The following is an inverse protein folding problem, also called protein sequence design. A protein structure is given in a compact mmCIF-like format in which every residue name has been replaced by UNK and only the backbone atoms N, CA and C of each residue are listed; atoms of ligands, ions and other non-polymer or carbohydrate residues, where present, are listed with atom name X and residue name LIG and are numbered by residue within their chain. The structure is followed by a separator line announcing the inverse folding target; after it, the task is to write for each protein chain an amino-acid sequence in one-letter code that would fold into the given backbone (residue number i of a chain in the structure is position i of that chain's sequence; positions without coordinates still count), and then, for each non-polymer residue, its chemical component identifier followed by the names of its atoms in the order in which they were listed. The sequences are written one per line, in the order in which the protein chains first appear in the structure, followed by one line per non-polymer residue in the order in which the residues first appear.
data_IF_369912358655
#
_entry.id   IF_369912358655
#
_cell.length_a   1.000
_cell.length_b   1.000
_cell.length_c   1.000
_cell.angle_alpha   90.00
_cell.angle_beta   90.00
_cell.angle_gamma   90.00
#
_symmetry.space_group_name_H-M   'P 1'
#
loop_
_entity.id
_entity.type
_entity.pdbx_description
1 polymer ?
#
# COMPACT_ATOMS: atom_id res chain seq x y z
N UNK A 1 18.06 60.72 53.44
CA UNK A 1 17.35 61.30 52.47
C UNK A 1 17.10 60.30 51.68
N UNK A 2 16.48 59.37 51.06
CA UNK A 2 14.58 59.25 50.88
C UNK A 2 14.36 60.36 49.66
N UNK A 3 13.99 59.91 48.72
CA UNK A 3 12.86 59.28 48.12
C UNK A 3 12.61 58.71 47.14
N UNK A 4 11.50 57.52 47.36
CA UNK A 4 11.26 57.29 46.33
C UNK A 4 10.83 57.39 44.34
N UNK A 5 10.76 57.09 43.85
CA UNK A 5 9.81 57.16 42.66
C UNK A 5 9.85 55.66 41.62
N UNK A 6 8.41 54.65 41.65
CA UNK A 6 7.96 53.96 41.37
C UNK A 6 6.89 54.89 39.88
N UNK A 7 7.51 54.45 38.83
CA UNK A 7 6.52 54.15 37.66
C UNK A 7 7.06 54.67 36.21
N UNK A 8 6.90 53.93 35.35
CA UNK A 8 6.22 53.39 34.91
C UNK A 8 6.43 52.21 33.70
N UNK A 9 5.65 50.96 33.64
CA UNK A 9 5.61 50.18 32.97
C UNK A 9 4.72 50.44 31.26
N UNK A 10 5.98 50.52 29.68
CA UNK A 10 5.29 49.88 28.92
C UNK A 10 6.80 49.25 27.92
N UNK A 11 6.80 48.47 27.87
CA UNK A 11 7.92 48.16 26.64
C UNK A 11 7.36 46.64 26.60
N UNK A 12 6.30 46.19 26.40
CA UNK A 12 5.54 45.12 25.48
C UNK A 12 4.20 45.34 24.49
N UNK A 13 5.19 46.06 23.37
CA UNK A 13 3.87 46.60 22.64
C UNK A 13 4.72 46.64 21.16
N UNK A 14 5.68 45.52 20.87
CA UNK A 14 5.58 45.37 19.36
C UNK A 14 4.21 44.95 18.66
N UNK A 15 3.36 46.00 17.89
CA UNK A 15 2.49 46.33 16.88
C UNK A 15 2.78 45.03 16.39
N UNK A 16 2.95 43.32 15.99
CA UNK A 16 2.57 42.23 15.38
C UNK A 16 1.44 43.01 14.48
N UNK A 17 1.81 43.58 13.15
CA UNK A 17 0.77 44.02 12.53
C UNK A 17 -0.12 42.77 11.62
N UNK A 18 -1.26 42.88 12.38
CA UNK A 18 -2.20 41.20 12.06
C UNK A 18 -2.68 41.12 10.73
N UNK A 19 -2.48 42.22 9.59
CA UNK A 19 -2.57 42.02 8.46
C UNK A 19 -1.75 42.00 7.34
N UNK A 20 -0.20 41.16 7.87
CA UNK A 20 0.74 40.36 7.13
C UNK A 20 0.19 39.12 7.44
N UNK A 21 -0.65 38.40 7.23
CA UNK A 21 -0.93 36.75 6.88
C UNK A 21 -0.24 36.59 5.57
N UNK A 22 0.90 36.61 5.61
CA UNK A 22 1.43 36.31 3.59
C UNK A 22 0.36 35.07 3.28
N UNK A 23 -0.03 35.26 2.29
CA UNK A 23 -0.91 34.30 2.04
C UNK A 23 -0.10 33.09 1.52
N UNK A 24 -0.36 31.86 1.54
CA UNK A 24 0.57 30.99 2.10
C UNK A 24 0.36 30.72 0.69
N UNK A 25 1.19 30.89 -0.25
CA UNK A 25 1.96 30.41 -1.93
C UNK A 25 1.42 29.19 -2.18
N UNK A 26 0.27 28.68 -2.16
CA UNK A 26 0.04 26.96 -3.07
C UNK A 26 0.64 26.89 -3.58
N UNK A 27 0.92 25.87 -3.65
CA UNK A 27 1.85 25.01 -4.64
C UNK A 27 1.55 24.62 -5.94
N UNK A 28 1.95 24.83 -7.37
CA UNK A 28 1.08 24.76 -8.71
C UNK A 28 1.61 23.26 -9.08
N UNK A 29 2.65 22.89 -8.83
CA UNK A 29 3.49 21.27 -9.44
C UNK A 29 2.12 20.18 -8.97
N UNK A 30 2.02 19.31 -9.77
CA UNK A 30 1.33 17.90 -9.38
C UNK A 30 2.16 17.01 -9.89
N UNK A 31 2.63 15.56 -9.26
CA UNK A 31 3.34 14.87 -9.62
C UNK A 31 1.82 13.11 -9.88
N UNK A 32 2.75 12.42 -10.33
CA UNK A 32 1.63 11.05 -10.45
C UNK A 32 1.35 10.90 -9.63
N UNK A 33 1.42 10.92 -7.95
CA UNK A 33 0.12 10.65 -7.23
C UNK A 33 -0.73 11.74 -6.76
N UNK A 34 -0.61 12.53 -7.30
CA UNK A 34 -1.54 13.79 -7.04
C UNK A 34 -3.00 13.35 -8.45
N UNK A 35 -3.04 12.55 -9.08
CA UNK A 35 -4.11 12.18 -10.29
C UNK A 35 -5.02 11.22 -9.50
N UNK A 36 -6.25 11.55 -9.72
CA UNK A 36 -7.97 11.17 -9.85
C UNK A 36 -7.49 9.56 -9.28
N UNK A 37 -6.80 8.89 -10.55
CA UNK A 37 -6.38 7.22 -10.52
C UNK A 37 -5.39 6.94 -9.23
N UNK A 38 -4.59 7.47 -8.52
CA UNK A 38 -4.03 7.33 -7.26
C UNK A 38 -5.17 7.48 -6.00
N UNK A 39 -5.48 8.54 -6.40
CA UNK A 39 -6.61 9.01 -5.41
C UNK A 39 -7.78 7.71 -5.06
N UNK A 40 -8.40 7.23 -6.39
CA UNK A 40 -9.44 5.65 -6.33
C UNK A 40 -8.60 4.71 -5.68
N UNK A 41 -7.59 4.76 -5.76
CA UNK A 41 -6.34 3.35 -4.85
C UNK A 41 -6.56 3.50 -3.55
N UNK A 42 -6.31 5.31 -3.28
CA UNK A 42 -6.68 5.80 -1.56
C UNK A 42 -7.63 5.53 -0.92
N UNK A 43 -9.03 5.88 -1.36
CA UNK A 43 -10.03 5.96 -1.65
C UNK A 43 -11.19 4.50 -1.25
N UNK A 44 -11.06 4.11 -2.77
CA UNK A 44 -11.52 3.23 -2.77
C UNK A 44 -10.88 1.57 -2.26
N UNK A 45 -9.65 1.37 -2.49
CA UNK A 45 -8.93 0.07 -2.35
C UNK A 45 -8.17 -0.12 -0.63
N UNK A 46 -7.32 1.10 -0.86
CA UNK A 46 -6.33 0.60 0.48
C UNK A 46 -7.33 1.51 1.95
N UNK A 47 -8.13 2.45 1.65
CA UNK A 47 -9.29 2.73 2.81
C UNK A 47 -9.91 1.99 2.83
N UNK A 48 -10.68 0.80 1.78
CA UNK A 48 -12.15 0.10 2.04
C UNK A 48 -10.87 -1.74 2.87
N UNK A 49 -9.97 -1.83 3.03
CA UNK A 49 -9.11 -2.67 2.99
C UNK A 49 -8.84 -1.85 4.92
N UNK A 50 -8.15 -0.74 5.35
CA UNK A 50 -8.18 -0.94 6.26
C UNK A 50 -9.46 0.01 7.06
N UNK A 51 -10.59 -0.03 6.63
CA UNK A 51 -12.15 0.25 7.27
C UNK A 51 -12.77 -1.21 7.77
N UNK A 52 -12.78 -2.34 6.46
CA UNK A 52 -13.00 -3.78 6.89
C UNK A 52 -12.44 -4.33 7.59
N UNK A 53 -10.40 -3.79 8.26
CA UNK A 53 -9.76 -4.24 9.06
C UNK A 53 -10.51 -3.59 10.54
N UNK A 54 -10.44 -2.59 10.78
CA UNK A 54 -11.22 -1.77 11.62
C UNK A 54 -12.66 -2.10 11.90
N UNK A 55 -13.10 -2.71 11.35
CA UNK A 55 -14.64 -3.20 11.93
C UNK A 55 -14.57 -4.51 12.15
N UNK A 56 -13.70 -5.08 12.36
CA UNK A 56 -13.06 -6.90 12.56
C UNK A 56 -12.95 -6.79 13.92
N UNK A 57 -14.00 -8.05 14.85
CA UNK A 57 -14.22 -7.97 16.14
C UNK A 57 -12.97 -8.36 16.77
N UNK A 58 -11.55 -9.01 16.28
CA UNK A 58 -10.13 -8.97 16.96
C UNK A 58 -9.54 -7.35 17.17
N UNK A 59 -9.91 -6.30 16.51
CA UNK A 59 -9.41 -5.00 16.98
C UNK A 59 -10.85 -4.02 17.52
N UNK A 60 -12.05 -4.93 18.08
CA UNK A 60 -12.82 -3.93 18.94
C UNK A 60 -12.14 -3.00 19.80
N UNK A 61 -11.33 -3.61 20.60
CA UNK A 61 -10.28 -3.09 21.70
C UNK A 61 -8.85 -2.37 21.38
N UNK A 62 -9.27 -2.05 20.17
CA UNK A 62 -7.58 -1.33 19.84
C UNK A 62 -8.31 0.60 19.49
N UNK A 63 -7.87 1.29 20.11
CA UNK A 63 -7.69 2.16 20.05
C UNK A 63 -6.89 3.04 19.32
N UNK A 64 -5.63 2.23 18.54
CA UNK A 64 -4.99 2.46 17.61
C UNK A 64 -4.92 1.78 16.72
N UNK A 65 -4.46 2.10 15.23
CA UNK A 65 -3.23 1.03 14.10
C UNK A 65 -2.05 1.63 14.19
N UNK A 66 -1.10 0.00 14.50
CA UNK A 66 0.34 0.59 13.95
C UNK A 66 0.37 0.50 12.55
N UNK A 67 0.94 1.38 11.70
CA UNK A 67 1.45 1.71 10.07
C UNK A 67 2.63 1.92 10.24
N UNK A 68 2.46 0.76 9.17
CA UNK A 68 4.29 1.15 8.60
C UNK A 68 4.47 1.34 7.45
N UNK A 69 4.33 2.16 6.46
CA UNK A 69 4.14 3.07 5.26
C UNK A 69 5.67 3.38 4.53
N UNK A 70 5.43 3.68 3.17
CA UNK A 70 6.54 4.27 2.74
C UNK A 70 5.67 5.80 2.41
N UNK A 71 6.35 6.74 3.21
CA UNK A 71 5.34 8.19 3.48
C UNK A 71 6.52 8.97 1.77
N UNK A 72 5.70 9.71 1.39
CA UNK A 72 6.34 10.48 0.26
C UNK A 72 6.04 12.26 1.52
N UNK A 73 7.08 13.01 0.97
CA UNK A 73 6.96 14.43 1.53
C UNK A 73 5.49 15.42 2.22
N UNK A 74 4.34 15.15 1.30
CA UNK A 74 3.21 15.47 1.43
C UNK A 74 2.89 15.00 2.87
N UNK A 75 3.06 13.45 2.76
CA UNK A 75 2.13 12.32 3.85
C UNK A 75 0.87 11.94 3.35
N UNK A 76 0.13 11.94 1.95
CA UNK A 76 -0.99 11.96 1.06
C UNK A 76 -1.64 11.01 1.84
N UNK A 77 -1.01 9.82 1.72
CA UNK A 77 -1.64 8.79 1.84
C UNK A 77 -1.96 8.42 3.98
N UNK A 78 -1.03 8.80 4.49
CA UNK A 78 -1.37 9.18 6.01
C UNK A 78 -2.04 10.11 6.35
N UNK A 79 -2.34 11.50 5.56
CA UNK A 79 -3.36 12.63 5.92
C UNK A 79 -4.76 11.85 5.86
N UNK A 80 -4.62 10.92 4.36
CA UNK A 80 -6.17 10.55 4.36
C UNK A 80 -6.72 9.46 5.06
N UNK A 81 -5.98 8.50 5.54
CA UNK A 81 -6.04 7.89 6.43
C UNK A 81 -6.67 8.26 7.54
N UNK A 82 -5.85 9.08 8.37
CA UNK A 82 -5.93 10.02 9.40
C UNK A 82 -7.25 10.55 9.15
N UNK A 83 -7.74 11.27 7.93
CA UNK A 83 -8.97 12.24 8.11
C UNK A 83 -10.20 10.97 8.09
N UNK A 84 -9.85 9.81 7.58
CA UNK A 84 -11.11 9.57 7.62
C UNK A 84 -11.29 8.51 9.19
N UNK A 85 -10.01 8.04 9.90
CA UNK A 85 -10.44 7.78 11.17
C UNK A 85 -11.34 8.81 12.05
N UNK A 86 -11.08 10.14 11.71
CA UNK A 86 -11.80 11.49 12.65
C UNK A 86 -12.89 11.35 11.90
N UNK A 87 -13.74 11.09 10.95
CA UNK A 87 -14.97 11.20 10.68
C UNK A 87 -16.01 10.39 10.92
N UNK A 88 -15.30 8.74 11.22
CA UNK A 88 -16.07 7.70 11.37
C UNK A 88 -16.26 7.45 13.13
N UNK A 89 -16.21 8.16 14.22
CA UNK A 89 -15.37 8.04 15.32
C UNK A 89 -16.97 7.27 15.88
N UNK A 90 -17.79 7.68 15.79
CA UNK A 90 -19.68 6.99 16.43
C UNK A 90 -19.36 5.55 16.73
N UNK A 91 -18.71 4.70 15.36
CA UNK A 91 -18.81 3.44 15.48
C UNK A 91 -17.82 2.20 15.37
N UNK A 92 -16.60 2.61 15.68
CA UNK A 92 -15.75 1.93 15.81
C UNK A 92 -14.38 2.64 16.67
N UNK A 93 -13.87 1.72 17.40
CA UNK A 93 -13.16 1.80 18.93
C UNK A 93 -11.48 2.36 18.23
N UNK A 94 -11.47 1.83 16.81
CA UNK A 94 -10.32 2.83 16.45
C UNK A 94 -9.75 4.12 16.00
N UNK A 95 -9.09 4.93 16.84
CA UNK A 95 -9.53 6.73 16.71
C UNK A 95 -8.02 7.01 15.87
N UNK A 96 -6.57 6.69 16.30
CA UNK A 96 -5.73 6.66 15.77
C UNK A 96 -4.87 5.83 14.80
N UNK A 97 -4.04 6.40 14.44
CA UNK A 97 -2.82 6.32 13.76
C UNK A 97 -1.27 6.57 14.27
N UNK A 98 -0.59 5.40 14.60
CA UNK A 98 0.81 5.30 14.92
C UNK A 98 1.55 4.99 13.85
N UNK A 99 2.55 5.49 13.22
CA UNK A 99 3.06 5.45 12.16
C UNK A 99 4.37 5.04 12.33
N UNK A 100 4.83 4.76 11.64
CA UNK A 100 6.51 4.42 11.27
C UNK A 100 6.68 4.27 9.97
N UNK A 101 7.46 5.66 9.53
CA UNK A 101 7.61 6.20 8.13
C UNK A 101 9.05 5.61 7.70
N UNK A 102 9.71 5.34 6.22
CA UNK A 102 11.43 5.70 5.86
C UNK A 102 11.11 6.26 4.18
N UNK A 103 11.56 7.50 4.70
CA UNK A 103 12.16 8.12 3.28
C UNK A 103 13.14 7.91 2.85
N UNK A 104 13.33 8.07 1.66
CA UNK A 104 14.66 7.87 1.27
C UNK A 104 15.36 9.27 0.39
N UNK A 105 14.74 10.05 0.54
CA UNK A 105 14.96 11.44 -0.08
C UNK A 105 14.93 12.65 1.02
N UNK A 106 15.82 13.44 1.14
CA UNK A 106 16.26 14.48 2.45
C UNK A 106 15.15 14.92 1.98
N UNK A 107 14.97 15.51 0.97
CA UNK A 107 13.84 16.83 0.71
C UNK A 107 12.65 16.29 1.20
N UNK A 108 12.13 15.03 0.26
CA UNK A 108 10.71 14.96 1.14
C UNK A 108 10.66 14.73 2.39
N UNK A 109 11.79 14.01 3.25
CA UNK A 109 12.06 13.61 4.67
C UNK A 109 11.64 15.27 5.54
N UNK A 110 12.48 16.30 5.08
CA UNK A 110 11.99 17.42 5.64
C UNK A 110 10.95 17.96 5.15
N UNK A 111 10.38 17.90 4.31
CA UNK A 111 8.78 18.34 3.86
C UNK A 111 7.78 17.43 4.90
N UNK A 112 8.30 16.04 4.84
CA UNK A 112 7.55 15.41 5.63
C UNK A 112 7.12 15.89 7.19
N UNK A 113 8.36 15.88 7.67
CA UNK A 113 8.54 16.78 9.09
C UNK A 113 7.89 17.76 9.70
N UNK A 114 8.17 18.99 8.47
CA UNK A 114 6.75 20.11 8.47
C UNK A 114 5.45 19.85 8.43
N UNK A 115 4.77 18.29 8.00
CA UNK A 115 3.40 18.19 7.92
C UNK A 115 3.11 17.42 8.44
N UNK A 116 4.31 16.90 9.43
CA UNK A 116 3.68 16.00 10.69
C UNK A 116 2.73 17.16 11.56
N UNK A 117 3.28 18.11 12.00
CA UNK A 117 2.34 18.78 12.84
C UNK A 117 0.91 19.01 12.74
N UNK A 118 0.55 19.22 11.16
CA UNK A 118 -0.32 19.80 10.40
C UNK A 118 -1.56 18.08 10.94
N UNK A 119 -0.80 17.45 11.15
CA UNK A 119 -2.22 16.15 11.33
C UNK A 119 -1.93 16.13 12.83
N UNK A 120 -1.65 16.94 14.09
CA UNK A 120 -1.82 17.22 15.22
C UNK A 120 -0.75 16.08 15.84
N UNK A 121 0.28 15.82 14.54
CA UNK A 121 1.40 14.79 15.36
C UNK A 121 2.69 15.81 15.63
N UNK A 122 2.87 16.07 16.93
CA UNK A 122 3.69 17.58 17.43
C UNK A 122 5.06 16.86 17.41
N UNK A 123 5.64 15.75 17.26
CA UNK A 123 7.03 15.29 17.03
C UNK A 123 6.94 14.28 16.33
N UNK A 124 7.68 14.54 15.63
CA UNK A 124 8.22 12.76 14.09
C UNK A 124 8.83 11.73 14.59
N UNK A 125 9.21 11.99 16.18
CA UNK A 125 10.01 10.92 16.87
C UNK A 125 9.03 10.75 18.20
N UNK A 126 7.59 10.93 17.96
CA UNK A 126 6.70 10.73 18.95
C UNK A 126 6.59 9.18 19.42
N UNK A 127 5.59 9.11 20.39
CA UNK A 127 4.91 7.85 20.91
C UNK A 127 3.90 7.33 19.21
N UNK A 128 3.55 8.62 18.79
CA UNK A 128 2.26 8.75 17.85
C UNK A 128 3.02 8.46 16.32
N UNK A 129 4.33 8.74 15.97
CA UNK A 129 4.97 8.81 14.85
C UNK A 129 6.63 8.48 14.87
N UNK A 130 7.17 7.92 13.93
CA UNK A 130 8.41 7.99 14.07
C UNK A 130 8.97 7.69 12.34
N UNK A 131 9.25 8.76 11.99
CA UNK A 131 9.58 9.03 10.27
C UNK A 131 11.19 9.04 10.58
N UNK A 132 11.87 7.99 9.45
CA UNK A 132 13.45 8.15 9.03
C UNK A 132 13.74 8.42 8.50
N UNK A 133 15.02 9.18 7.99
CA UNK A 133 15.43 9.51 6.28
C UNK A 133 16.61 8.09 6.06
N UNK A 134 16.34 6.93 5.90
CA UNK A 134 16.64 5.97 5.24
C UNK A 134 15.32 5.14 4.33
N UNK A 135 16.27 3.85 4.06
CA UNK A 135 15.26 3.64 2.98
C UNK A 135 14.74 2.26 3.77
N UNK A 136 13.87 1.84 3.24
CA UNK A 136 12.70 0.35 3.83
C UNK A 136 14.27 -1.13 2.94
N UNK A 137 14.38 -0.48 2.35
CA UNK A 137 15.58 -1.56 1.45
C UNK A 137 16.44 -1.87 2.98
N UNK A 138 17.08 -1.31 3.62
CA UNK A 138 18.14 -1.33 4.67
C UNK A 138 17.12 -2.40 5.98
N UNK A 139 16.03 -2.56 5.60
CA UNK A 139 15.50 -3.52 6.80
C UNK A 139 16.42 -4.75 7.14
N UNK A 140 16.47 -5.59 5.64
CA UNK A 140 17.90 -7.01 6.09
C UNK A 140 18.22 -6.53 7.02
N UNK A 141 19.27 -5.87 7.02
CA UNK A 141 20.53 -5.30 7.79
C UNK A 141 20.21 -4.86 9.51
N UNK A 142 21.06 -5.44 10.12
CA UNK A 142 20.75 -4.89 11.82
C UNK A 142 21.07 -3.58 11.81
N UNK A 143 20.54 -3.03 11.63
CA UNK A 143 20.79 -1.68 11.82
C UNK A 143 19.26 -0.63 12.44
N UNK A 144 19.90 0.86 11.86
CA UNK A 144 18.47 1.90 12.59
C UNK A 144 17.02 1.61 12.49
N UNK A 145 17.09 1.19 11.02
CA UNK A 145 15.72 0.74 10.18
C UNK A 145 15.39 -0.17 10.35
N UNK A 146 15.93 -1.50 11.11
CA UNK A 146 15.29 -2.80 11.75
C UNK A 146 15.45 -2.51 13.07
N UNK A 147 16.28 -1.67 13.57
CA UNK A 147 15.30 -1.30 15.38
C UNK A 147 14.26 -0.42 15.41
N UNK A 148 14.09 0.30 14.91
CA UNK A 148 12.97 1.08 14.64
C UNK A 148 11.54 0.43 14.33
N UNK A 149 11.34 -0.50 13.31
CA UNK A 149 10.71 -1.28 12.91
C UNK A 149 9.96 -2.38 13.72
N UNK A 150 11.62 -3.17 14.57
CA UNK A 150 10.89 -4.25 15.55
C UNK A 150 10.37 -3.76 16.83
N UNK A 151 10.88 -2.53 17.53
CA UNK A 151 10.45 -1.15 18.54
C UNK A 151 8.96 -1.00 18.17
N UNK A 152 8.62 -0.85 17.31
CA UNK A 152 6.99 -0.40 16.85
C UNK A 152 6.19 -1.24 16.30
N UNK A 153 6.55 -2.80 16.11
CA UNK A 153 5.92 -3.70 15.30
C UNK A 153 5.32 -4.28 16.63
N UNK A 154 4.32 -5.38 16.24
CA UNK A 154 3.68 -6.11 14.85
C UNK A 154 2.67 -4.35 14.45
N UNK A 155 2.46 -4.58 13.29
CA UNK A 155 1.61 -3.58 12.14
C UNK A 155 0.32 -4.00 12.18
N UNK A 156 -0.81 -3.44 12.46
CA UNK A 156 -1.89 -3.36 11.65
C UNK A 156 -2.19 -3.55 10.05
N UNK A 157 -1.39 -2.32 9.93
CA UNK A 157 -1.62 -1.99 8.14
C UNK A 157 0.38 -2.06 8.15
N UNK A 158 0.63 -2.39 6.22
CA UNK A 158 1.94 -2.16 6.42
C UNK A 158 1.17 -2.01 5.10
N UNK A 159 1.60 -0.36 4.53
CA UNK A 159 1.78 -0.19 3.20
C UNK A 159 2.82 0.57 2.45
N UNK A 160 2.72 -0.65 1.33
CA UNK A 160 4.08 0.09 0.85
C UNK A 160 3.88 0.19 -0.82
N UNK A 161 4.08 1.53 -0.82
CA UNK A 161 3.46 2.29 -2.04
C UNK A 161 5.30 2.41 -3.42
N UNK A 162 5.70 1.36 -3.50
CA UNK A 162 6.95 1.72 -4.77
C UNK A 162 6.10 2.48 -5.78
N UNK A 163 6.70 2.80 -5.74
CA UNK A 163 6.87 4.02 -7.30
C UNK A 163 8.07 2.98 -8.63
N UNK A 164 8.44 2.05 -8.07
CA UNK A 164 9.57 1.52 -8.84
C UNK A 164 8.49 -0.47 -9.10
N UNK A 165 9.71 -1.67 -9.36
CA UNK A 165 9.36 -2.58 -8.98
C UNK A 165 9.57 -2.67 -7.63
N UNK A 166 8.65 -3.90 -6.76
CA UNK A 166 9.64 -4.61 -5.32
C UNK A 166 10.58 -5.16 -6.17
N UNK A 167 11.11 -5.90 -7.07
CA UNK A 167 12.38 -6.59 -7.39
C UNK A 167 13.07 -5.59 -8.70
N UNK A 168 13.41 -4.53 -8.59
CA UNK A 168 13.59 -3.90 -9.58
C UNK A 168 15.87 -4.44 -10.05
N UNK A 169 15.77 -4.10 -11.34
CA UNK A 169 17.56 -4.54 -11.52
C UNK A 169 18.46 -4.18 -10.74
N UNK A 170 19.41 -4.49 -9.93
CA UNK A 170 20.73 -4.46 -9.52
C UNK A 170 20.08 -4.25 -8.11
N UNK A 171 18.82 -4.17 -7.22
CA UNK A 171 18.43 -3.92 -6.04
C UNK A 171 17.88 -5.50 -5.31
N UNK A 172 18.85 -6.16 -4.55
CA UNK A 172 18.22 -7.03 -3.69
C UNK A 172 17.86 -7.37 -2.99
N UNK A 173 18.16 -6.07 -2.02
CA UNK A 173 18.24 -6.19 -0.68
C UNK A 173 16.29 -5.25 -0.03
N UNK A 174 15.81 -4.99 -1.29
CA UNK A 174 14.02 -4.93 -1.47
C UNK A 174 13.24 -6.25 -0.62
N UNK A 175 13.69 -7.41 -1.70
CA UNK A 175 12.66 -8.36 -1.48
C UNK A 175 13.10 -8.77 -0.11
N UNK A 176 14.52 -8.51 -0.06
CA UNK A 176 14.60 -9.49 1.39
C UNK A 176 14.09 -8.54 2.53
N UNK A 177 13.85 -7.42 2.46
CA UNK A 177 13.66 -6.77 3.40
C UNK A 177 11.92 -6.83 3.78
N UNK A 178 11.20 -7.26 2.28
CA UNK A 178 9.71 -7.41 2.51
C UNK A 178 9.71 -9.12 2.63
N UNK A 179 10.90 -9.94 2.88
CA UNK A 179 10.74 -11.01 3.60
C UNK A 179 10.59 -10.88 5.03
N UNK A 180 11.43 -10.17 5.69
CA UNK A 180 11.93 -9.78 6.98
C UNK A 180 10.82 -9.17 7.56
N UNK A 181 9.97 -8.05 6.81
CA UNK A 181 8.14 -7.81 7.27
C UNK A 181 7.70 -8.91 7.38
N UNK A 182 7.24 -9.71 6.40
CA UNK A 182 6.35 -10.96 6.27
C UNK A 182 6.76 -11.97 7.79
N UNK A 183 7.98 -12.44 7.70
CA UNK A 183 8.71 -13.35 9.01
C UNK A 183 8.09 -12.52 10.06
N UNK A 184 8.49 -11.17 10.76
CA UNK A 184 8.01 -10.89 11.54
C UNK A 184 6.67 -10.26 11.81
N UNK A 185 6.19 -9.89 10.79
CA UNK A 185 4.64 -10.56 10.82
C UNK A 185 3.93 -11.64 11.14
N UNK A 186 4.13 -12.82 10.44
CA UNK A 186 3.35 -14.26 10.74
C UNK A 186 3.96 -14.08 12.65
N UNK A 187 5.12 -14.08 13.01
CA UNK A 187 5.81 -14.48 14.20
C UNK A 187 5.12 -13.42 15.56
N UNK A 188 4.83 -12.38 15.30
CA UNK A 188 4.36 -11.40 16.50
C UNK A 188 3.00 -11.30 16.06
N UNK A 189 2.20 -10.85 14.67
CA UNK A 189 0.95 -10.13 14.78
C UNK A 189 0.29 -11.13 14.87
N UNK A 190 -0.90 -11.03 16.34
CA UNK A 190 -1.70 -11.96 16.92
C UNK A 190 -3.15 -11.75 16.07
N UNK A 191 -3.31 -10.77 15.19
CA UNK A 191 -4.44 -9.83 15.37
C UNK A 191 -4.76 -10.14 13.58
N UNK A 192 -5.65 -9.84 12.91
CA UNK A 192 -6.02 -9.94 11.66
C UNK A 192 -5.03 -8.53 10.99
N UNK A 193 -4.44 -8.62 9.79
CA UNK A 193 -4.10 -7.38 9.31
C UNK A 193 -3.64 -7.62 7.97
N UNK A 194 -3.47 -6.41 7.71
CA UNK A 194 -3.70 -6.25 5.95
C UNK A 194 -1.88 -5.58 5.49
N UNK A 195 -1.48 -6.28 4.50
CA UNK A 195 -0.32 -6.25 3.45
C UNK A 195 -0.74 -4.87 2.31
N UNK A 196 -1.01 -4.25 2.17
CA UNK A 196 -1.30 -3.05 0.63
C UNK A 196 0.01 -2.95 0.22
N UNK A 197 0.67 -3.31 -1.08
CA UNK A 197 1.27 -2.74 -1.95
C UNK A 197 1.65 -2.05 -3.28
N UNK A 198 1.88 -1.53 -3.53
CA UNK A 198 1.74 -1.17 -5.31
C UNK A 198 3.59 -1.56 -5.73
N UNK A 199 3.63 -1.83 -7.56
CA UNK A 199 4.93 -2.37 -8.09
C UNK A 199 4.65 -1.68 -9.45
N UNK A 200 5.80 -1.54 -9.92
CA UNK A 200 5.92 -1.28 -11.49
C UNK A 200 6.23 -2.85 -11.88
N UNK A 201 5.39 -3.46 -12.61
CA UNK A 201 5.72 -4.81 -13.49
C UNK A 201 6.16 -4.92 -14.86
N UNK A 202 6.46 -3.78 -15.77
CA UNK A 202 7.08 -4.03 -16.82
C UNK A 202 8.26 -5.01 -17.16
N UNK A 203 8.57 -5.43 -17.97
CA UNK A 203 9.71 -5.50 -18.72
C UNK A 203 10.75 -4.98 -18.28
N UNK A 204 11.91 -5.11 -17.82
CA UNK A 204 13.24 -4.40 -17.32
C UNK A 204 13.08 -3.55 -16.16
N UNK A 205 11.71 -3.27 -16.10
CA UNK A 205 11.40 -2.78 -14.03
C UNK A 205 12.01 -3.64 -13.24
N UNK A 206 11.55 -5.17 -13.35
CA UNK A 206 12.08 -6.10 -13.00
C UNK A 206 12.87 -7.00 -13.26
N UNK A 207 14.01 -7.25 -12.43
CA UNK A 207 14.88 -8.14 -12.25
C UNK A 207 14.71 -9.30 -13.46
N UNK A 208 15.40 -10.01 -14.01
CA UNK A 208 15.07 -11.01 -14.79
C UNK A 208 15.39 -12.49 -14.07
N UNK A 209 16.62 -12.64 -13.34
CA UNK A 209 17.12 -13.40 -12.43
C UNK A 209 16.07 -13.42 -11.51
N UNK A 210 15.15 -12.43 -11.07
CA UNK A 210 14.18 -12.55 -9.92
C UNK A 210 12.62 -13.75 -10.66
N UNK A 211 12.73 -12.69 -11.96
CA UNK A 211 11.32 -13.14 -12.28
C UNK A 211 11.29 -14.40 -12.98
N UNK A 212 12.76 -15.01 -13.12
CA UNK A 212 12.55 -16.33 -13.63
C UNK A 212 12.67 -17.22 -11.93
N UNK A 213 13.22 -17.03 -11.15
CA UNK A 213 12.96 -17.53 -9.85
C UNK A 213 11.40 -17.61 -9.39
N UNK A 214 10.80 -16.14 -9.08
CA UNK A 214 8.89 -16.24 -9.43
C UNK A 214 8.56 -17.09 -10.34
N UNK A 215 8.49 -17.28 -11.83
CA UNK A 215 7.84 -17.94 -13.06
C UNK A 215 8.29 -19.65 -12.58
N UNK A 216 9.64 -19.86 -12.08
CA UNK A 216 9.57 -21.41 -11.66
C UNK A 216 8.77 -21.43 -10.37
N UNK A 217 8.55 -20.94 -9.38
CA UNK A 217 7.43 -20.91 -8.68
C UNK A 217 5.94 -20.96 -9.38
N UNK A 218 5.74 -20.61 -10.51
CA UNK A 218 4.46 -21.19 -11.24
C UNK A 218 4.46 -22.33 -11.99
N UNK A 219 5.71 -22.61 -12.68
CA UNK A 219 5.68 -23.83 -13.15
C UNK A 219 5.31 -25.14 -12.41
N UNK A 220 6.34 -24.99 -10.75
CA UNK A 220 5.78 -25.62 -9.73
C UNK A 220 5.02 -25.95 -9.28
N UNK A 221 4.13 -24.91 -9.42
CA UNK A 221 2.44 -25.70 -8.94
C UNK A 221 1.27 -26.06 -10.12
N UNK A 222 1.76 -25.60 -11.40
CA UNK A 222 1.27 -25.84 -12.44
C UNK A 222 1.36 -27.75 -12.66
N UNK A 223 2.72 -27.93 -12.34
CA UNK A 223 2.90 -29.13 -12.11
C UNK A 223 2.42 -30.41 -11.01
N UNK A 224 1.96 -29.38 -9.76
CA UNK A 224 2.31 -30.03 -8.43
C UNK A 224 0.70 -30.18 -8.20
N UNK A 225 -0.17 -29.34 -8.33
CA UNK A 225 -1.34 -29.34 -8.24
C UNK A 225 -2.61 -28.56 -8.95
N UNK A 226 -3.52 -30.02 -9.08
CA UNK A 226 -4.43 -29.82 -9.72
C UNK A 226 -5.71 -28.80 -9.75
N UNK A 227 -5.39 -28.05 -8.10
CA UNK A 227 -6.51 -27.18 -8.05
C UNK A 227 -5.62 -25.97 -8.75
N UNK A 228 -4.46 -25.67 -8.50
CA UNK A 228 -4.04 -24.76 -9.33
C UNK A 228 -4.10 -24.93 -10.82
N UNK A 229 -3.48 -25.66 -11.85
CA UNK A 229 -3.89 -26.32 -13.04
C UNK A 229 -4.99 -25.64 -13.75
N UNK A 230 -6.15 -26.35 -12.99
CA UNK A 230 -7.96 -26.50 -13.39
C UNK A 230 -7.59 -25.15 -13.63
N UNK A 231 -7.46 -23.55 -12.51
CA UNK A 231 -7.46 -22.43 -12.43
C UNK A 231 -6.72 -21.67 -13.70
N UNK A 232 -5.38 -22.10 -14.18
CA UNK A 232 -4.34 -22.00 -14.21
C UNK A 232 -5.02 -21.96 -15.93
N UNK A 233 -5.33 -23.20 -16.54
CA UNK A 233 -6.09 -23.78 -17.51
C UNK A 233 -7.25 -22.91 -17.81
N UNK A 234 -8.26 -22.42 -17.71
CA UNK A 234 -9.19 -21.45 -17.59
C UNK A 234 -8.59 -19.80 -17.82
N UNK A 235 -7.54 -20.00 -17.74
CA UNK A 235 -7.39 -18.20 -17.73
C UNK A 235 -5.90 -17.96 -18.48
N UNK A 236 -5.12 -18.96 -18.84
CA UNK A 236 -3.82 -19.03 -19.60
C UNK A 236 -3.47 -20.41 -20.25
N UNK A 237 -4.99 -20.71 -20.78
CA UNK A 237 -4.66 -21.47 -21.59
C UNK A 237 -3.55 -22.11 -22.78
N UNK A 238 -3.65 -20.72 -23.42
CA UNK A 238 -2.70 -20.77 -24.12
C UNK A 238 -0.92 -20.04 -24.11
N UNK A 239 -0.81 -19.98 -22.84
CA UNK A 239 0.39 -20.29 -21.79
C UNK A 239 1.35 -21.76 -21.81
N UNK A 240 -0.07 -22.87 -21.87
CA UNK A 240 0.65 -24.30 -21.71
C UNK A 240 0.62 -25.00 -22.98
N UNK A 241 1.52 -25.96 -22.72
CA UNK A 241 2.53 -27.08 -23.41
C UNK A 241 1.30 -28.32 -23.56
N UNK A 242 1.29 -29.16 -24.26
CA UNK A 242 0.96 -30.72 -24.22
C UNK A 242 -0.81 -30.84 -24.60
N UNK A 243 -1.44 -30.06 -25.09
CA UNK A 243 -3.02 -29.64 -25.23
C UNK A 243 -3.23 -31.03 -26.16
N UNK A 244 -2.26 -31.13 -27.46
CA UNK A 244 -2.23 -31.73 -27.97
C UNK A 244 -2.44 -33.08 -28.87
N UNK A 245 -1.32 -33.86 -27.68
CA UNK A 245 -0.80 -34.85 -27.59
C UNK A 245 -1.05 -36.05 -26.58
N UNK A 246 -1.79 -35.61 -24.86
CA UNK A 246 -2.22 -36.79 -24.09
C UNK A 246 -1.61 -36.46 -23.01
N UNK A 247 -0.22 -35.80 -23.29
CA UNK A 247 0.73 -35.27 -22.33
C UNK A 247 0.50 -34.58 -20.62
N UNK A 248 1.25 -34.56 -20.28
CA UNK A 248 1.03 -33.95 -19.18
C UNK A 248 1.69 -32.18 -19.52
N UNK A 249 0.52 -31.62 -18.64
CA UNK A 249 0.73 -29.81 -19.38
C UNK A 249 1.49 -29.39 -18.76
N UNK A 250 2.46 -28.64 -18.93
CA UNK A 250 3.52 -27.98 -18.50
C UNK A 250 3.16 -26.31 -19.26
N UNK A 251 3.88 -25.51 -18.32
CA UNK A 251 4.33 -24.07 -18.42
C UNK A 251 5.24 -24.01 -19.73
N UNK A 252 4.69 -23.31 -20.59
CA UNK A 252 5.41 -22.71 -21.54
C UNK A 252 6.74 -22.15 -21.12
N UNK A 253 8.20 -21.95 -21.86
CA UNK A 253 9.29 -20.88 -21.30
C UNK A 253 8.38 -19.39 -21.50
N UNK A 254 9.19 -18.55 -20.49
CA UNK A 254 9.14 -17.25 -20.14
C UNK A 254 8.91 -16.35 -21.43
N UNK A 255 9.46 -16.57 -22.79
CA UNK A 255 9.93 -15.98 -23.93
C UNK A 255 8.40 -15.88 -24.68
N UNK A 256 7.86 -17.42 -24.47
CA UNK A 256 6.36 -18.07 -24.97
C UNK A 256 5.32 -17.22 -24.43
N UNK A 257 5.84 -17.07 -23.27
CA UNK A 257 4.57 -16.28 -22.09
C UNK A 257 4.71 -15.01 -21.96
N UNK A 258 5.64 -14.02 -22.84
CA UNK A 258 5.85 -12.60 -22.50
C UNK A 258 4.70 -11.82 -22.32
N UNK A 259 3.63 -11.91 -23.33
CA UNK A 259 2.42 -11.39 -23.07
C UNK A 259 1.78 -11.29 -21.39
N UNK A 260 1.80 -12.11 -21.40
CA UNK A 260 1.57 -12.48 -19.54
C UNK A 260 2.84 -12.00 -18.51
N UNK A 261 3.87 -11.38 -18.64
CA UNK A 261 4.76 -10.88 -17.49
C UNK A 261 4.63 -10.52 -16.64
N UNK A 262 3.96 -9.28 -16.86
CA UNK A 262 3.11 -8.46 -15.65
C UNK A 262 2.40 -9.39 -14.80
N UNK A 263 1.54 -10.50 -14.92
CA UNK A 263 0.69 -10.98 -14.57
C UNK A 263 1.19 -12.85 -14.07
N UNK A 264 1.98 -13.08 -14.47
CA UNK A 264 3.20 -13.81 -13.54
C UNK A 264 4.11 -13.59 -12.81
N UNK A 265 4.74 -12.07 -13.28
CA UNK A 265 5.12 -11.81 -12.29
C UNK A 265 5.01 -11.64 -11.11
N UNK A 266 3.63 -11.12 -11.14
CA UNK A 266 2.70 -11.21 -9.65
C UNK A 266 2.29 -11.98 -9.21
N UNK A 267 2.28 -13.18 -9.61
CA UNK A 267 0.94 -14.60 -9.41
C UNK A 267 2.55 -15.56 -8.65
N UNK A 268 3.43 -15.18 -9.10
CA UNK A 268 4.56 -15.94 -8.84
C UNK A 268 5.09 -15.36 -7.13
N UNK A 269 5.52 -13.57 -7.04
CA UNK A 269 5.74 -13.51 -6.35
C UNK A 269 4.43 -13.94 -4.95
N UNK A 270 3.45 -13.18 -5.41
CA UNK A 270 2.15 -13.77 -4.42
C UNK A 270 1.97 -15.03 -4.17
N UNK A 271 2.21 -15.97 -5.20
CA UNK A 271 2.61 -17.24 -4.32
C UNK A 271 3.93 -17.61 -3.36
N UNK A 272 5.18 -16.98 -3.48
CA UNK A 272 6.00 -16.89 -2.27
C UNK A 272 5.77 -16.07 -1.60
N UNK A 273 4.50 -15.10 -1.55
CA UNK A 273 3.88 -14.47 -0.08
C UNK A 273 3.59 -15.87 0.60
N UNK A 274 2.08 -16.40 -0.10
CA UNK A 274 1.51 -17.45 0.27
C UNK A 274 1.84 -18.67 0.78
N UNK A 275 3.03 -19.07 0.40
CA UNK A 275 4.21 -19.89 0.82
C UNK A 275 5.16 -20.01 2.18
N UNK A 276 5.25 -18.73 2.09
CA UNK A 276 5.64 -18.08 3.31
C UNK A 276 4.70 -18.04 4.71
N UNK A 277 3.32 -17.62 4.35
CA UNK A 277 2.46 -17.23 5.53
C UNK A 277 1.89 -18.66 5.80
N UNK A 278 1.97 -19.63 4.83
CA UNK A 278 1.01 -21.07 5.08
C UNK A 278 2.10 -21.84 5.76
N UNK A 279 3.64 -21.35 5.71
CA UNK A 279 4.95 -22.58 6.38
C UNK A 279 4.59 -21.82 7.85
N UNK A 280 3.93 -20.55 7.91
CA UNK A 280 4.15 -20.03 9.08
C UNK A 280 2.65 -20.20 10.16
N UNK A 281 1.78 -21.18 9.92
CA UNK A 281 0.45 -21.20 9.82
C UNK A 281 -0.37 -19.69 10.08
N UNK A 282 -0.44 -19.11 8.71
CA UNK A 282 -0.90 -17.84 8.49
C UNK A 282 -1.92 -18.55 7.42
N UNK A 283 -3.16 -17.72 7.31
CA UNK A 283 -4.00 -17.62 6.41
C UNK A 283 -3.77 -16.22 5.32
N UNK A 284 -3.74 -16.21 4.50
CA UNK A 284 -3.38 -15.34 3.43
C UNK A 284 -4.92 -15.44 2.25
N UNK A 285 -5.06 -14.48 2.09
CA UNK A 285 -6.24 -13.68 1.01
C UNK A 285 -6.32 -12.42 0.48
N UNK A 286 -5.96 -12.68 -0.93
CA UNK A 286 -5.68 -11.26 -2.12
C UNK A 286 -7.18 -10.85 -1.75
N UNK A 287 -7.32 -10.24 -1.38
CA UNK A 287 -8.67 -9.39 -1.01
C UNK A 287 -9.01 -8.45 -2.22
N UNK A 288 -8.33 -7.82 -2.36
CA UNK A 288 -7.96 -6.40 -3.59
C UNK A 288 -6.94 -6.66 -4.60
N UNK A 289 -7.13 -6.60 -5.79
CA UNK A 289 -5.91 -6.45 -6.92
C UNK A 289 -6.54 -5.23 -8.16
N UNK A 290 -5.74 -4.60 -8.42
CA UNK A 290 -6.16 -3.20 -9.80
C UNK A 290 -4.41 -3.30 -10.29
N UNK A 291 -5.06 -2.91 -11.55
CA UNK A 291 -3.80 -2.31 -12.35
C UNK A 291 -4.28 -0.75 -12.86
N UNK A 292 -3.20 -0.10 -13.03
CA UNK A 292 -3.14 1.46 -13.37
C UNK A 292 -1.87 1.90 -13.82
N UNK A 293 -1.60 3.08 -15.23
CA UNK A 293 -0.92 3.68 -15.57
C UNK A 293 -0.27 4.37 -15.15
N UNK A 294 1.04 4.81 -14.73
CA UNK A 294 1.77 6.03 -14.06
C UNK A 294 2.06 6.95 -15.02
N UNK A 295 2.39 6.71 -16.53
CA UNK A 295 2.66 7.66 -17.39
C UNK A 295 1.67 7.98 -18.73
N UNK A 296 0.50 7.45 -18.19
CA UNK A 296 -1.05 7.32 -19.25
C UNK A 296 -1.18 6.29 -19.88
N UNK A 297 -2.46 6.94 -20.66
CA UNK A 297 -2.94 6.15 -21.75
C UNK A 297 -2.75 5.20 -22.43
N UNK A 298 -1.24 5.59 -23.07
CA UNK A 298 -0.19 4.81 -23.70
C UNK A 298 0.80 4.07 -23.20
N UNK A 299 0.98 3.76 -22.20
CA UNK A 299 1.92 2.48 -21.28
C UNK A 299 0.76 1.07 -20.82
N UNK A 300 1.79 0.19 -21.48
CA UNK A 300 0.74 -1.38 -21.02
C UNK A 300 0.66 -1.44 -19.70
N UNK A 301 -0.03 -1.25 -18.81
CA UNK A 301 -0.39 -1.33 -17.36
C UNK A 301 0.87 -1.63 -16.66
N UNK A 302 1.31 -0.54 -16.07
CA UNK A 302 2.87 -0.62 -15.85
C UNK A 302 3.01 -1.12 -14.02
N UNK A 303 1.78 -0.58 -13.35
CA UNK A 303 1.42 -1.03 -12.25
C UNK A 303 0.25 -1.71 -11.91
N UNK A 304 0.53 -2.49 -10.60
CA UNK A 304 -0.39 -3.19 -9.80
C UNK A 304 -0.37 -2.30 -8.06
N UNK A 305 -1.68 -2.84 -7.82
CA UNK A 305 -1.99 -2.24 -6.53
C UNK A 305 -2.70 -3.20 -5.98
N UNK A 306 -1.82 -4.27 -5.04
CA UNK A 306 -2.57 -5.43 -4.27
C UNK A 306 -3.13 -4.82 -2.78
N UNK A 307 -3.72 -6.33 -2.05
CA UNK A 307 -4.68 -5.82 -0.78
C UNK A 307 -4.33 -7.52 -0.74
N UNK A 308 -3.61 -7.60 0.64
CA UNK A 308 -3.44 -9.12 1.17
C UNK A 308 -3.94 -8.60 2.62
N UNK A 309 -5.21 -9.97 2.73
CA UNK A 309 -4.78 -10.06 4.38
C UNK A 309 -4.44 -11.25 4.80
N UNK A 310 -3.83 -10.86 6.36
CA UNK A 310 -3.52 -12.16 6.82
C UNK A 310 -3.97 -12.21 8.02
N UNK A 311 -4.48 -13.48 8.54
CA UNK A 311 -5.09 -14.22 9.59
C UNK A 311 -4.37 -14.88 10.11
N UNK A 312 -3.51 -14.88 11.73
CA UNK A 312 -2.69 -16.18 12.58
C UNK A 312 -4.12 -17.29 13.14
N UNK A 313 -3.59 -18.67 12.50
CA UNK A 313 -4.17 -19.33 12.85
C UNK A 313 -3.78 -19.95 14.20
N UNK A 314 -4.84 -20.19 15.28
CA UNK A 314 -4.38 -20.63 16.11
C UNK A 314 -3.38 -21.68 16.76
N UNK A 315 -2.54 -21.94 17.45
CA UNK A 315 -1.47 -22.47 18.36
C UNK A 315 -1.70 -24.19 17.44
N UNK A 316 -0.73 -24.43 16.31
CA UNK A 316 -0.92 -26.05 15.73
C UNK A 316 0.26 -26.76 16.57
N UNK A 317 0.01 -28.23 16.98
CA UNK A 317 1.68 -28.38 17.31
C UNK A 317 1.08 -30.09 18.04
N UNK A 318 1.85 -30.85 18.92
CA UNK A 318 1.67 -31.91 19.55
C UNK A 318 2.62 -30.98 21.09
N UNK A 319 2.82 -30.95 22.05
CA UNK A 319 3.51 -30.47 22.89
C UNK A 319 4.60 -31.92 22.51
N UNK A 320 5.89 -31.20 22.53
CA UNK A 320 7.21 -32.49 22.44
C UNK A 320 7.38 -33.30 23.31
N UNK A 321 6.82 -33.37 24.66
CA UNK A 321 6.68 -34.02 25.71
C UNK A 321 5.41 -34.60 26.42
N UNK A 322 4.46 -34.08 25.32
CA UNK A 322 3.23 -34.69 25.48
C UNK A 322 2.28 -34.10 27.03
N UNK A 323 2.82 -33.13 27.68
CA UNK A 323 2.46 -32.84 29.29
C UNK A 323 1.34 -31.71 28.70
N UNK A 324 1.20 -30.87 27.61
CA UNK A 324 -0.17 -30.72 27.41
C UNK A 324 -0.77 -30.89 26.02
N UNK A 325 -2.08 -31.11 25.84
CA UNK A 325 -2.77 -31.29 24.86
C UNK A 325 -3.19 -29.66 23.99
N UNK A 326 -2.81 -29.54 23.08
CA UNK A 326 -2.90 -28.64 22.10
C UNK A 326 -4.29 -28.37 21.64
N UNK A 327 -5.23 -27.76 21.73
CA UNK A 327 -6.60 -28.32 21.25
C UNK A 327 -6.45 -28.25 19.35
N UNK A 328 -6.94 -28.47 18.76
CA UNK A 328 -7.20 -28.82 17.60
C UNK A 328 -7.90 -27.27 17.29
N UNK A 329 -7.37 -26.62 16.79
CA UNK A 329 -7.96 -25.41 16.18
C UNK A 329 -8.78 -25.66 14.70
N UNK A 330 -10.08 -25.44 14.91
CA UNK A 330 -10.96 -26.08 13.25
C UNK A 330 -10.88 -25.04 12.69
N UNK A 331 -10.01 -23.96 12.47
CA UNK A 331 -9.75 -23.07 11.53
C UNK A 331 -9.33 -23.27 10.39
N UNK A 332 -8.04 -24.50 10.76
CA UNK A 332 -7.68 -25.16 9.27
C UNK A 332 -5.97 -24.23 8.39
N UNK A 333 -5.48 -24.54 7.85
CA UNK A 333 -4.73 -24.11 6.74
C UNK A 333 -5.26 -24.50 5.52
N UNK A 334 -5.40 -23.71 4.62
CA UNK A 334 -5.94 -24.59 3.44
C UNK A 334 -4.76 -25.05 2.85
N UNK A 335 -4.67 -25.92 1.62
CA UNK A 335 -3.31 -26.00 1.00
C UNK A 335 -2.78 -24.87 0.10
N UNK A 336 -1.70 -25.12 0.01
CA UNK A 336 -0.95 -23.76 -1.07
C UNK A 336 -1.73 -23.53 -2.46
N UNK A 337 -1.84 -25.04 -3.09
CA UNK A 337 -2.51 -25.08 -4.55
C UNK A 337 -4.05 -24.48 -4.52
N UNK A 338 -4.64 -24.31 -3.48
CA UNK A 338 -5.85 -23.93 -3.35
C UNK A 338 -5.74 -22.41 -2.86
N UNK A 339 -5.09 -21.92 -2.52
CA UNK A 339 -5.26 -20.86 -2.14
C UNK A 339 -4.00 -20.03 -3.37
N UNK A 340 -3.38 -20.63 -3.61
CA UNK A 340 -2.85 -20.28 -4.81
C UNK A 340 -3.55 -20.05 -6.18
N UNK A 341 -4.53 -20.72 -6.59
CA UNK A 341 -5.52 -21.26 -7.34
C UNK A 341 -6.69 -19.94 -7.14
N UNK A 342 -7.05 -19.35 -6.19
CA UNK A 342 -7.51 -18.11 -6.36
C UNK A 342 -6.85 -16.65 -6.15
N UNK A 343 -5.77 -16.99 -6.71
CA UNK A 343 -4.52 -16.08 -6.83
C UNK A 343 -4.91 -15.51 -8.82
N UNK A 344 -4.57 -16.96 -9.34
CA UNK A 344 -4.70 -16.86 -10.73
C UNK A 344 -5.76 -16.10 -11.19
N UNK A 345 -6.80 -16.15 -10.65
CA UNK A 345 -8.63 -15.48 -11.31
C UNK A 345 -8.91 -14.04 -10.60
N UNK A 346 -8.04 -13.79 -9.73
CA UNK A 346 -8.07 -12.11 -9.39
C UNK A 346 -7.54 -11.81 -10.15
N UNK A 347 -6.08 -12.11 -10.42
CA UNK A 347 -4.75 -11.37 -11.01
C UNK A 347 -5.41 -10.95 -12.79
N UNK A 348 -5.92 -12.24 -12.97
CA UNK A 348 -6.70 -11.93 -14.44
C UNK A 348 -7.84 -11.27 -14.94
N UNK A 349 -8.71 -11.15 -13.69
CA UNK A 349 -9.77 -10.64 -13.88
C UNK A 349 -9.53 -8.80 -13.12
N UNK A 350 -8.09 -8.59 -12.95
CA UNK A 350 -8.10 -7.47 -12.25
C UNK A 350 -8.13 -6.37 -13.83
N UNK A 351 -8.79 -5.31 -12.72
CA UNK A 351 -9.48 -4.30 -13.38
C UNK A 351 -8.28 -2.91 -13.37
N UNK A 352 -8.32 -2.42 -14.66
CA UNK A 352 -8.08 -1.03 -14.99
C UNK A 352 -8.24 0.19 -13.76
N UNK A 353 -8.02 1.21 -13.49
CA UNK A 353 -8.12 2.19 -12.35
C UNK A 353 -8.90 2.77 -13.47
N UNK A 354 -8.19 3.11 -15.00
CA UNK A 354 -8.56 4.07 -15.78
C UNK A 354 -10.05 3.71 -16.27
N UNK A 355 -10.42 2.22 -16.49
CA UNK A 355 -11.49 2.11 -16.73
C UNK A 355 -12.83 2.28 -16.28
N UNK A 356 -12.47 1.74 -14.46
CA UNK A 356 -13.51 2.11 -13.72
C UNK A 356 -13.36 3.28 -13.15
N UNK A 357 -12.52 4.38 -13.72
CA UNK A 357 -12.75 5.75 -13.14
C UNK A 357 -13.38 6.89 -14.13
N UNK A 358 -13.22 6.36 -15.40
CA UNK A 358 -13.52 6.99 -16.70
C UNK A 358 -14.96 6.18 -17.31
N UNK A 359 -14.88 5.07 -16.79
CA UNK A 359 -16.36 4.41 -17.64
C UNK A 359 -17.69 5.13 -16.81
N UNK A 360 -17.59 6.04 -15.89
CA UNK A 360 -18.75 6.96 -15.52
C UNK A 360 -18.27 8.35 -15.05
N UNK A 361 -18.36 9.44 -16.13
CA UNK A 361 -18.43 10.42 -15.39
C UNK A 361 -18.82 11.53 -14.25
N UNK A 362 -19.78 10.49 -13.40
CA UNK A 362 -20.27 10.82 -12.26
C UNK A 362 -18.58 10.27 -10.98
N UNK A 363 -18.14 9.23 -11.64
CA UNK A 363 -17.09 8.45 -10.59
C UNK A 363 -15.98 9.37 -10.89
N UNK A 364 -15.35 9.58 -12.07
CA UNK A 364 -14.69 10.65 -11.85
C UNK A 364 -14.89 12.11 -11.28
N UNK A 365 -16.23 12.27 -11.61
CA UNK A 365 -16.51 13.94 -10.67
C UNK A 365 -15.71 13.79 -9.28
N UNK A 366 -16.75 12.76 -8.78
CA UNK A 366 -16.57 12.53 -7.81
C UNK A 366 -15.18 12.14 -6.92
N UNK A 367 -14.74 11.45 -7.73
CA UNK A 367 -12.89 11.05 -7.50
C UNK A 367 -12.25 12.44 -7.40
N UNK A 368 -12.74 13.05 -8.67
CA UNK A 368 -11.58 14.75 -8.64
C UNK A 368 -12.14 15.59 -7.53
N UNK A 369 -13.22 15.48 -7.10
CA UNK A 369 -13.88 16.22 -6.05
C UNK A 369 -13.54 16.17 -4.76
N UNK A 370 -13.24 14.78 -4.23
CA UNK A 370 -12.91 14.31 -3.38
C UNK A 370 -10.99 14.70 -3.25
N UNK A 371 -10.57 15.01 -4.28
CA UNK A 371 -9.34 14.83 -4.14
C UNK A 371 -8.72 16.48 -4.00
N UNK A 372 -10.13 17.28 -5.19
CA UNK A 372 -9.41 18.54 -4.74
C UNK A 372 -9.27 19.12 -3.76
N UNK A 373 -10.63 19.13 -2.98
CA UNK A 373 -10.79 19.16 -1.83
C UNK A 373 -9.81 18.42 -0.51
N UNK A 374 -8.91 17.23 -1.29
CA UNK A 374 -7.84 16.89 -0.01
C UNK A 374 -6.53 17.64 -0.69
N UNK A 375 -6.13 18.05 -1.63
CA UNK A 375 -5.24 18.53 -2.13
C UNK A 375 -4.99 20.06 -1.68
N UNK A 376 -5.68 20.97 -1.14
CA UNK A 376 -6.22 22.02 -0.76
C UNK A 376 -5.65 21.90 0.59
N UNK A 377 -5.89 21.28 1.56
CA UNK A 377 -5.59 21.11 2.71
C UNK A 377 -4.14 20.27 2.84
N UNK A 378 -3.58 20.26 1.42
CA UNK A 378 -1.96 19.51 1.35
C UNK A 378 -1.45 21.26 0.77
N UNK A 379 -1.83 22.21 0.87
CA UNK A 379 -1.73 23.56 -0.07
C UNK A 379 -0.91 23.54 -1.31
N UNK A 380 -1.96 23.00 -2.05
CA UNK A 380 -2.11 22.70 -3.34
C UNK A 380 -3.02 23.68 -4.21
N UNK A 381 -2.95 23.85 -5.04
CA UNK A 381 -3.12 24.95 -6.18
C UNK A 381 -4.68 24.36 -6.85
N UNK A 382 -5.67 24.46 -6.34
CA UNK A 382 -6.65 23.94 -6.94
C UNK A 382 -7.21 24.16 -8.25
N UNK A 383 -7.32 25.65 -8.40
CA UNK A 383 -6.75 25.92 -10.35
C UNK A 383 -6.53 25.04 -10.70
N UNK A 384 -5.21 25.33 -10.66
CA UNK A 384 -3.44 24.54 -11.55
C UNK A 384 -4.06 22.78 -11.22
N UNK A 385 -4.70 22.36 -10.08
CA UNK A 385 -4.96 21.42 -10.27
C UNK A 385 -6.24 20.91 -11.01
N UNK A 386 -7.01 21.62 -11.26
CA UNK A 386 -8.25 21.68 -12.69
C UNK A 386 -7.62 21.39 -13.83
N UNK A 387 -6.75 22.43 -14.38
CA UNK A 387 -6.36 23.05 -15.48
C UNK A 387 -5.39 22.38 -15.78
N UNK A 388 -4.28 21.43 -14.97
CA UNK A 388 -3.18 21.10 -15.63
C UNK A 388 -3.13 19.59 -15.24
N UNK A 389 -3.90 18.82 -14.51
CA UNK A 389 -4.53 17.93 -13.98
C UNK A 389 -5.27 17.30 -14.75
N UNK A 390 -6.19 17.61 -14.22
CA UNK A 390 -8.01 17.05 -15.07
C UNK A 390 -8.39 17.57 -16.37
N UNK A 391 -7.95 18.46 -16.72
CA UNK A 391 -8.45 19.28 -18.42
C UNK A 391 -7.83 18.26 -19.38
N UNK A 392 -6.67 17.70 -19.28
CA UNK A 392 -6.45 16.64 -20.44
C UNK A 392 -7.27 15.61 -20.35
N UNK A 393 -7.37 15.28 -18.93
CA UNK A 393 -7.98 13.38 -18.75
C UNK A 393 -9.88 13.89 -19.25
N UNK A 394 -9.91 15.03 -19.08
CA UNK A 394 -12.18 15.38 -19.40
C UNK A 394 -11.95 15.63 -20.43
N UNK A 395 -11.04 16.11 -21.10
CA UNK A 395 -10.76 16.75 -22.79
C UNK A 395 -10.73 15.03 -23.89
N UNK A 396 -10.09 14.67 -23.00
CA UNK A 396 -9.49 13.38 -23.99
C UNK A 396 -10.84 12.51 -23.79
N UNK A 397 -12.05 12.45 -23.19
CA UNK A 397 -12.95 11.78 -22.90
C UNK A 397 -14.49 12.82 -23.63
N UNK A 398 -14.06 14.29 -24.14
CA UNK A 398 -15.13 14.35 -24.36
C UNK A 398 -15.65 14.75 -23.56
N UNK A 399 -15.33 15.23 -22.08
CA UNK A 399 -16.52 15.59 -21.11
C UNK A 399 -15.97 17.24 -20.86
N UNK A 400 -17.04 17.81 -20.45
CA UNK A 400 -17.30 19.22 -19.91
C UNK A 400 -16.29 19.61 -18.79
N UNK A 401 -14.96 20.12 -18.44
CA UNK A 401 -14.68 20.38 -17.21
C UNK A 401 -15.93 21.37 -16.36
N UNK A 402 -16.61 22.37 -16.88
CA UNK A 402 -17.00 22.83 -16.12
C UNK A 402 -18.11 22.22 -15.50
N UNK A 403 -18.50 21.16 -16.14
CA UNK A 403 -19.59 20.19 -15.38
C UNK A 403 -19.12 19.37 -14.47
N UNK A 404 -17.33 18.86 -14.51
CA UNK A 404 -17.32 17.94 -13.71
C UNK A 404 -16.43 18.86 -12.32
N UNK A 405 -16.58 20.23 -12.21
CA UNK A 405 -16.33 21.20 -11.54
C UNK A 405 -17.12 21.21 -10.52
N UNK A 406 -18.68 22.04 -11.41
CA UNK A 406 -19.96 22.09 -10.85
C UNK A 406 -20.48 20.55 -10.05
#
# INVERSE_FOLDING_TARGET
MMMDEFADSEAFGGDVDADKIEEVVKSTTFEAWHRPRKHWIRSKQWWAAIDSLRKDPAHEQSSYFNVLTLPGGELLDVRYFHSKLKLDDEKTNVKKLRLVGFINNTKDYEEAQRNLPLLGISQPESKDALIQNDTIDNLSENGVVNRAFRNRGPFEVVNLDYCNSVAPPGVKSRVASIFQILRYQFSYQAKPWVFMFTTRTTRGAVSEDFFGEVFDIIKDNVEKSDDFLNQFFDHYMDSLDGLDDGNTLELKSINECEHHYSEFFILGFLKWIASSAIDSSVKVKLTSVVRYDVEGDQADSDMFSLVLRFEKVGLRGEDPRNLVRIPDDEGGIEPEGLVASRFVRKVKESKKVENMLFGEQESYRSISKDLAAFLDQCGKCIDTFWEDVCRPEVESKGWDLEQIKA
#
